data_IF_316838890944
#
_entry.id   IF_316838890944
#
_cell.length_a   1.000
_cell.length_b   1.000
_cell.length_c   1.000
_cell.angle_alpha   90.00
_cell.angle_beta   90.00
_cell.angle_gamma   90.00
#
_symmetry.space_group_name_H-M   'P 1'
#
loop_
_entity.id
_entity.type
_entity.pdbx_description
1 polymer ?
#
# COMPACT_ATOMS: atom_id res chain seq x y z
N UNK A 1 -40.72 71.26 24.21
CA UNK A 1 -41.22 70.17 23.87
C UNK A 1 -39.89 68.93 23.28
N UNK A 2 -40.10 67.67 24.19
CA UNK A 2 -39.13 67.37 24.34
C UNK A 2 -38.76 66.10 22.87
N UNK A 3 -37.19 66.24 22.62
CA UNK A 3 -36.52 65.58 21.57
C UNK A 3 -36.19 63.97 22.35
N UNK A 4 -36.65 63.13 22.01
CA UNK A 4 -35.95 61.97 21.93
C UNK A 4 -34.77 61.50 21.14
N UNK A 5 -33.38 61.23 21.50
CA UNK A 5 -32.55 60.92 21.17
C UNK A 5 -33.00 59.44 20.82
N UNK A 6 -32.38 58.45 19.01
CA UNK A 6 -32.11 57.64 19.04
C UNK A 6 -30.77 56.93 19.43
N UNK A 7 -30.62 55.75 20.75
CA UNK A 7 -29.13 55.48 20.10
C UNK A 7 -29.01 54.17 19.19
N UNK A 8 -27.95 54.32 18.31
CA UNK A 8 -27.86 53.55 17.40
C UNK A 8 -26.64 52.25 18.23
N UNK A 9 -27.35 51.03 18.53
CA UNK A 9 -26.62 49.70 18.96
C UNK A 9 -25.66 49.25 17.89
N UNK A 10 -24.77 49.48 16.95
CA UNK A 10 -23.91 49.30 16.09
C UNK A 10 -23.16 47.73 17.18
N UNK A 11 -23.90 45.98 16.56
CA UNK A 11 -23.47 44.55 17.23
C UNK A 11 -22.44 44.49 15.87
N UNK A 12 -21.12 44.19 16.10
CA UNK A 12 -19.98 43.47 15.96
C UNK A 12 -20.38 42.31 16.12
N UNK A 13 -21.04 42.09 14.80
CA UNK A 13 -20.81 39.92 14.67
C UNK A 13 -18.86 39.66 14.78
N UNK A 14 -18.57 39.07 15.40
CA UNK A 14 -17.47 38.14 15.67
C UNK A 14 -17.88 37.18 14.72
N UNK A 15 -17.93 36.84 13.34
CA UNK A 15 -17.35 35.67 12.64
C UNK A 15 -16.65 34.88 13.35
N UNK A 16 -17.08 33.53 14.27
CA UNK A 16 -15.58 32.74 14.70
C UNK A 16 -15.30 31.95 13.35
N UNK A 17 -14.57 31.81 12.73
CA UNK A 17 -14.00 30.86 11.94
C UNK A 17 -13.50 29.63 12.70
N UNK A 18 -14.44 28.48 12.82
CA UNK A 18 -14.05 27.25 13.18
C UNK A 18 -13.65 26.25 12.21
N UNK A 19 -11.91 26.77 12.17
CA UNK A 19 -11.43 26.06 10.68
C UNK A 19 -10.98 24.57 11.93
N UNK A 20 -12.34 23.74 10.83
CA UNK A 20 -11.90 22.59 11.67
C UNK A 20 -10.45 21.81 11.65
N UNK A 21 -10.42 21.25 12.93
CA UNK A 21 -9.14 20.69 13.14
C UNK A 21 -9.17 19.37 12.48
N UNK A 22 -9.67 19.09 11.90
CA UNK A 22 -9.19 18.09 10.93
C UNK A 22 -8.44 18.36 9.50
N UNK A 23 -8.86 20.03 9.19
CA UNK A 23 -8.40 20.26 8.03
C UNK A 23 -6.47 20.59 8.03
N UNK A 24 -6.55 21.16 8.98
CA UNK A 24 -5.08 21.19 10.03
C UNK A 24 -4.19 19.97 10.08
N UNK A 25 -4.83 18.91 10.37
CA UNK A 25 -4.03 17.71 10.87
C UNK A 25 -3.66 17.25 8.79
N UNK A 26 -4.84 17.09 7.87
CA UNK A 26 -4.42 16.27 7.07
C UNK A 26 -3.21 17.45 6.06
N UNK A 27 -3.29 18.65 6.13
CA UNK A 27 -1.82 19.17 5.12
C UNK A 27 -0.60 19.18 6.24
N UNK A 28 -1.21 18.88 7.72
CA UNK A 28 0.13 18.13 8.78
C UNK A 28 0.96 17.28 8.31
N UNK A 29 0.39 16.29 7.50
CA UNK A 29 0.84 14.91 7.05
C UNK A 29 1.36 14.75 5.91
N UNK A 30 1.28 16.06 4.81
CA UNK A 30 1.49 15.79 3.37
C UNK A 30 3.14 16.45 3.82
N UNK A 31 3.21 16.96 4.83
CA UNK A 31 4.69 17.48 4.79
C UNK A 31 5.64 16.87 5.99
N UNK A 32 5.16 16.00 6.57
CA UNK A 32 5.73 14.87 7.26
C UNK A 32 6.80 13.60 6.53
N UNK A 33 8.22 13.73 7.23
CA UNK A 33 8.77 12.67 7.07
C UNK A 33 9.96 13.28 5.94
N UNK A 34 11.36 12.14 5.59
CA UNK A 34 12.47 12.73 4.89
C UNK A 34 12.45 12.02 3.91
N UNK A 35 12.60 12.24 2.50
CA UNK A 35 12.84 11.80 1.28
C UNK A 35 14.07 11.11 0.78
N UNK A 36 14.56 10.42 0.58
CA UNK A 36 15.92 10.38 0.16
C UNK A 36 15.76 8.75 -1.05
N UNK A 37 16.63 8.75 -1.97
CA UNK A 37 16.91 8.18 -3.10
C UNK A 37 18.19 7.37 -2.79
N UNK A 38 18.13 5.79 -2.86
CA UNK A 38 18.64 4.64 -2.72
C UNK A 38 19.54 4.32 -4.11
N UNK A 39 20.25 4.68 -4.57
CA UNK A 39 20.91 4.03 -6.19
C UNK A 39 22.32 2.46 -5.88
N UNK A 40 20.67 1.55 -6.42
CA UNK A 40 21.93 0.22 -6.61
C UNK A 40 22.50 0.32 -7.99
N UNK A 41 23.55 -0.03 -7.90
CA UNK A 41 24.54 0.02 -9.46
C UNK A 41 24.28 -1.44 -9.58
N UNK A 42 24.09 -1.80 -10.81
CA UNK A 42 24.01 -3.17 -11.88
C UNK A 42 22.96 -3.91 -10.99
N UNK A 43 22.19 -3.27 -10.83
CA UNK A 43 21.26 -4.53 -10.64
C UNK A 43 20.38 -5.47 -11.07
N UNK A 44 20.82 -6.89 -10.72
CA UNK A 44 20.54 -7.85 -11.60
C UNK A 44 19.15 -8.45 -11.49
N UNK A 45 18.46 -8.50 -12.00
CA UNK A 45 16.66 -8.81 -12.32
C UNK A 45 16.73 -10.27 -12.51
N UNK A 46 15.57 -10.91 -12.30
CA UNK A 46 15.38 -12.54 -12.08
C UNK A 46 15.27 -13.21 -13.27
N UNK A 47 15.18 -12.62 -14.17
CA UNK A 47 14.99 -12.40 -15.97
C UNK A 47 16.37 -12.57 -16.40
N UNK A 48 17.61 -11.81 -15.86
CA UNK A 48 18.92 -11.59 -16.41
C UNK A 48 19.07 -10.50 -16.76
N UNK A 49 18.50 -9.86 -16.74
CA UNK A 49 18.24 -8.41 -17.41
C UNK A 49 19.30 -7.76 -16.64
N UNK A 50 19.82 -6.32 -16.79
CA UNK A 50 20.58 -5.76 -15.69
C UNK A 50 20.17 -4.32 -15.91
N UNK A 51 19.91 -3.49 -15.01
CA UNK A 51 20.02 -2.09 -14.86
C UNK A 51 21.29 -1.64 -14.01
N UNK A 52 21.90 -0.38 -15.13
CA UNK A 52 23.06 0.23 -14.43
C UNK A 52 23.34 0.52 -13.17
N UNK A 53 21.70 1.56 -13.21
CA UNK A 53 21.37 2.08 -11.78
C UNK A 53 20.13 2.32 -11.73
N UNK A 54 19.84 0.97 -10.67
CA UNK A 54 17.67 1.02 -10.30
C UNK A 54 18.14 2.55 -8.86
N UNK A 55 17.31 3.02 -9.11
CA UNK A 55 16.81 4.39 -8.16
C UNK A 55 16.05 3.57 -7.31
N UNK A 56 15.84 3.83 -5.94
CA UNK A 56 14.90 3.01 -5.14
C UNK A 56 14.50 4.92 -4.35
N UNK A 57 13.54 5.29 -3.92
CA UNK A 57 12.63 6.50 -3.46
C UNK A 57 12.36 5.79 -2.16
N UNK A 58 12.24 6.50 -1.19
CA UNK A 58 11.87 6.12 -0.03
C UNK A 58 11.57 7.09 1.36
N UNK A 59 10.65 7.41 1.43
CA UNK A 59 9.90 8.50 3.09
C UNK A 59 10.12 7.75 4.09
N UNK A 60 11.10 8.39 5.12
CA UNK A 60 11.25 7.86 6.58
C UNK A 60 10.59 8.57 7.50
N UNK A 61 9.71 7.91 8.92
CA UNK A 61 9.57 8.92 9.96
C UNK A 61 9.98 8.54 11.36
N UNK A 62 10.40 9.17 11.70
CA UNK A 62 11.29 8.75 13.10
C UNK A 62 12.67 8.17 12.87
N UNK A 63 13.19 7.82 13.74
CA UNK A 63 14.50 7.37 13.82
C UNK A 63 14.96 5.57 14.81
N UNK A 64 15.49 5.04 13.65
CA UNK A 64 16.09 3.70 14.39
C UNK A 64 16.56 3.60 15.38
N UNK A 65 16.23 2.83 16.36
CA UNK A 65 16.72 2.65 17.99
C UNK A 65 18.11 1.12 17.63
N UNK A 66 18.56 1.18 18.35
CA UNK A 66 19.43 0.23 18.30
C UNK A 66 19.50 -0.46 19.83
N UNK A 67 19.33 -1.85 20.32
CA UNK A 67 20.37 -2.39 21.48
C UNK A 67 21.39 -2.39 21.80
N UNK A 68 21.67 -3.21 22.81
CA UNK A 68 23.05 -2.94 23.28
C UNK A 68 24.23 -3.86 22.52
N UNK A 69 23.26 -4.55 21.39
CA UNK A 69 24.42 -5.54 20.52
C UNK A 69 24.27 -4.75 18.81
N UNK A 70 23.39 -3.41 18.73
CA UNK A 70 23.35 -2.69 17.85
C UNK A 70 22.12 -3.10 16.65
N UNK A 71 21.52 -4.14 17.13
CA UNK A 71 20.16 -4.58 16.22
C UNK A 71 19.11 -3.48 16.52
N UNK A 72 18.67 -2.93 15.26
CA UNK A 72 17.56 -2.49 14.93
C UNK A 72 16.93 -3.08 15.87
N UNK A 73 15.76 -2.21 16.57
CA UNK A 73 14.63 -2.77 17.46
C UNK A 73 13.16 -1.89 17.04
N UNK A 74 13.13 -1.08 16.58
CA UNK A 74 11.91 0.06 16.28
C UNK A 74 11.46 0.30 14.61
N UNK A 75 12.16 -0.56 13.78
CA UNK A 75 11.93 -0.42 12.51
C UNK A 75 10.80 -0.94 11.99
N UNK A 76 9.91 -0.70 10.90
CA UNK A 76 8.39 -0.72 10.32
C UNK A 76 8.19 -0.40 8.98
N UNK A 77 8.57 -1.69 8.43
CA UNK A 77 8.20 -1.32 6.80
C UNK A 77 6.95 -1.40 6.26
N UNK A 78 6.30 -0.55 5.59
CA UNK A 78 5.04 -0.59 5.17
C UNK A 78 5.28 -0.30 3.48
N UNK A 79 4.58 -1.43 2.66
CA UNK A 79 4.57 -1.73 1.46
C UNK A 79 3.26 -1.53 0.98
N UNK A 80 3.28 -0.49 -0.48
CA UNK A 80 2.07 -0.08 -0.78
C UNK A 80 1.62 -1.21 -1.81
N UNK A 81 0.55 -1.01 -2.58
CA UNK A 81 -0.58 -1.74 -3.52
C UNK A 81 -0.30 -1.13 -4.91
N UNK A 82 -0.45 -1.77 -5.75
CA UNK A 82 -0.77 -1.65 -7.66
C UNK A 82 -1.09 -0.31 -7.29
N UNK A 83 -0.72 0.61 -8.29
CA UNK A 83 -0.66 2.02 -8.29
C UNK A 83 -0.53 3.08 -7.14
N UNK A 84 0.26 2.64 -5.92
CA UNK A 84 0.29 3.19 -4.82
C UNK A 84 1.76 3.86 -4.94
N UNK A 85 2.32 4.50 -3.90
CA UNK A 85 3.55 5.14 -3.74
C UNK A 85 3.68 4.88 -2.10
N UNK A 86 5.33 4.99 -1.28
CA UNK A 86 5.16 5.00 -0.24
C UNK A 86 4.29 6.35 0.57
N UNK A 87 4.54 6.80 -0.16
CA UNK A 87 4.06 8.53 0.64
C UNK A 87 2.40 8.27 0.86
N UNK A 88 2.23 7.65 -0.34
CA UNK A 88 0.36 7.58 0.05
C UNK A 88 0.19 7.20 1.23
N UNK A 89 0.80 6.50 2.33
CA UNK A 89 0.07 6.46 3.39
C UNK A 89 0.56 7.21 4.44
N UNK A 90 0.95 8.44 3.63
CA UNK A 90 1.04 9.59 4.68
C UNK A 90 -0.47 10.36 4.56
N UNK A 91 -1.39 9.63 4.05
CA UNK A 91 -3.41 10.28 4.35
C UNK A 91 -3.38 10.33 5.72
N UNK A 92 -4.61 11.91 5.93
CA UNK A 92 -4.66 11.44 7.75
C UNK A 92 -5.52 10.77 8.11
N UNK A 93 -6.26 9.28 6.90
CA UNK A 93 -7.20 8.44 6.79
C UNK A 93 -6.09 6.91 7.75
N UNK A 94 -4.65 7.04 6.96
CA UNK A 94 -3.70 5.80 7.40
C UNK A 94 -3.11 6.70 8.56
N UNK A 95 -2.17 7.40 8.17
CA UNK A 95 -0.83 8.00 8.83
C UNK A 95 -1.69 8.67 10.27
N UNK A 96 -2.69 8.80 10.33
CA UNK A 96 -3.39 9.59 11.44
C UNK A 96 -3.82 8.70 12.48
N UNK A 97 -4.38 7.45 11.77
CA UNK A 97 -4.81 6.42 12.49
C UNK A 97 -3.58 5.47 12.99
N UNK A 98 -2.54 5.43 12.63
CA UNK A 98 -1.00 4.80 12.90
C UNK A 98 0.05 4.93 13.45
N UNK A 99 0.51 6.38 12.88
CA UNK A 99 1.87 6.90 12.92
C UNK A 99 1.62 8.13 13.89
N UNK A 100 0.69 9.20 14.42
CA UNK A 100 0.37 9.61 15.61
C UNK A 100 0.41 9.41 16.73
N UNK A 101 0.75 10.74 16.94
CA UNK A 101 1.47 10.36 19.09
C UNK A 101 0.26 9.57 19.68
N UNK A 102 0.60 8.51 20.24
CA UNK A 102 0.09 7.52 20.86
C UNK A 102 -0.64 6.19 20.38
N UNK A 103 -0.90 6.73 19.14
CA UNK A 103 -1.20 5.36 18.28
C UNK A 103 0.16 4.04 18.45
N UNK A 104 -0.35 3.08 17.38
CA UNK A 104 0.48 2.03 17.57
C UNK A 104 1.72 1.93 17.37
N UNK A 105 1.63 3.11 15.40
CA UNK A 105 3.23 2.71 15.29
C UNK A 105 3.55 4.05 15.51
N UNK A 106 3.72 4.72 16.42
CA UNK A 106 3.72 6.66 16.96
C UNK A 106 5.46 6.76 16.09
N UNK A 107 5.49 7.66 15.56
CA UNK A 107 6.75 7.89 14.43
C UNK A 107 7.63 8.47 15.46
N UNK A 108 6.90 9.01 16.37
CA UNK A 108 8.02 9.59 17.83
C UNK A 108 8.94 8.26 18.52
N UNK A 109 8.33 7.22 18.01
CA UNK A 109 8.68 5.53 18.77
C UNK A 109 9.50 4.56 18.02
N UNK A 110 8.74 4.68 16.54
CA UNK A 110 9.21 4.10 15.68
C UNK A 110 9.75 4.35 14.64
N UNK A 111 10.74 3.75 13.51
CA UNK A 111 11.07 4.33 12.50
C UNK A 111 10.61 3.88 11.37
N UNK A 112 9.82 4.81 10.78
CA UNK A 112 8.93 3.83 9.21
C UNK A 112 9.71 4.59 8.43
N UNK A 113 9.44 3.32 7.35
CA UNK A 113 9.98 3.20 6.66
C UNK A 113 9.01 2.56 5.26
N UNK A 114 8.76 4.03 4.37
CA UNK A 114 7.38 3.75 3.65
C UNK A 114 8.31 3.98 2.02
N UNK A 115 8.80 2.58 1.47
CA UNK A 115 9.65 2.75 0.07
C UNK A 115 8.88 3.01 -1.26
N UNK A 116 9.16 3.38 -2.13
CA UNK A 116 8.15 3.38 -3.43
C UNK A 116 8.77 2.19 -4.11
N UNK A 117 8.15 1.19 -4.48
CA UNK A 117 8.52 0.32 -5.25
C UNK A 117 8.87 0.43 -6.85
N UNK A 118 9.82 -0.78 -7.53
CA UNK A 118 10.59 -0.67 -8.65
C UNK A 118 9.22 -0.65 -9.31
N UNK A 119 9.39 0.79 -10.66
CA UNK A 119 7.85 1.07 -11.46
C UNK A 119 6.72 2.13 -10.53
N UNK A 120 7.00 2.40 -9.69
CA UNK A 120 6.09 3.29 -9.19
C UNK A 120 6.89 4.61 -8.52
N UNK A 121 5.93 5.88 -8.16
CA UNK A 121 6.63 6.78 -7.33
C UNK A 121 7.63 7.42 -8.19
N UNK A 122 8.91 7.13 -7.23
CA UNK A 122 9.92 8.22 -7.49
C UNK A 122 11.36 6.98 -7.70
N UNK A 123 11.03 6.04 -7.21
CA UNK A 123 11.77 5.20 -8.11
C UNK A 123 11.90 4.94 -9.82
N UNK A 124 12.94 4.43 -10.02
CA UNK A 124 13.11 3.80 -11.08
C UNK A 124 11.86 3.17 -12.14
N UNK A 125 10.98 3.40 -13.31
CA UNK A 125 9.86 2.91 -13.62
C UNK A 125 10.14 2.92 -15.47
N UNK A 126 9.29 2.25 -15.90
CA UNK A 126 9.63 2.71 -17.64
C UNK A 126 9.22 4.12 -17.92
N UNK A 127 8.46 4.85 -17.39
CA UNK A 127 7.93 6.58 -17.71
C UNK A 127 9.06 7.08 -17.82
N UNK A 128 10.17 6.82 -16.90
CA UNK A 128 11.28 7.88 -16.82
C UNK A 128 12.54 7.90 -17.63
N UNK A 129 11.90 7.68 -19.22
CA UNK A 129 12.38 7.38 -20.47
C UNK A 129 13.01 5.90 -20.91
N UNK A 130 12.96 5.28 -19.93
CA UNK A 130 13.22 3.66 -20.76
C UNK A 130 12.06 3.04 -21.75
N UNK A 131 10.57 3.36 -21.25
CA UNK A 131 9.17 3.06 -21.98
C UNK A 131 9.64 0.88 -21.71
N UNK A 132 9.37 0.67 -22.75
CA UNK A 132 9.18 -1.16 -23.39
C UNK A 132 10.75 -1.82 -23.30
N UNK A 133 11.58 -0.83 -22.52
CA UNK A 133 12.69 -1.52 -22.17
C UNK A 133 13.28 -1.34 -21.23
N UNK A 134 12.50 -0.93 -19.61
CA UNK A 134 12.34 -1.15 -18.51
C UNK A 134 12.28 -3.22 -18.57
N UNK A 135 13.60 -3.35 -17.64
CA UNK A 135 13.36 -4.19 -17.10
C UNK A 135 12.15 -5.01 -17.03
N UNK A 136 11.51 -6.38 -17.06
CA UNK A 136 10.51 -7.16 -16.88
C UNK A 136 10.80 -7.43 -15.42
N UNK A 137 10.46 -6.40 -14.33
CA UNK A 137 10.74 -6.66 -12.49
C UNK A 137 9.88 -7.81 -12.40
N UNK A 138 9.97 -8.23 -10.96
CA UNK A 138 9.34 -9.63 -10.90
C UNK A 138 8.85 -9.23 -9.05
N UNK A 139 7.95 -9.72 -8.38
CA UNK A 139 8.14 -9.31 -6.59
C UNK A 139 9.00 -9.79 -6.38
N UNK A 140 9.58 -10.95 -6.99
CA UNK A 140 11.12 -11.44 -6.33
C UNK A 140 11.79 -10.09 -6.56
N UNK A 141 11.97 -9.59 -7.14
CA UNK A 141 13.25 -8.27 -8.14
C UNK A 141 12.51 -7.24 -7.04
N UNK A 142 11.21 -6.78 -6.44
CA UNK A 142 11.16 -6.01 -5.95
C UNK A 142 11.41 -6.07 -4.40
N UNK A 143 10.88 -7.16 -3.95
CA UNK A 143 11.45 -7.67 -2.33
C UNK A 143 13.04 -7.54 -2.40
N UNK A 144 14.01 -7.99 -3.35
CA UNK A 144 15.26 -8.09 -3.10
C UNK A 144 15.58 -6.62 -3.29
N UNK A 145 15.14 -5.44 -4.10
CA UNK A 145 15.12 -4.50 -3.97
C UNK A 145 15.53 -3.62 -2.72
N UNK A 146 13.80 -4.03 -1.86
CA UNK A 146 13.39 -3.43 -0.49
C UNK A 146 14.18 -4.04 0.44
N UNK A 147 14.69 -5.03 0.22
CA UNK A 147 16.13 -5.40 1.58
C UNK A 147 17.08 -4.96 1.28
N UNK A 148 17.86 -4.34 0.27
CA UNK A 148 19.08 -4.11 -0.28
C UNK A 148 18.98 -2.35 0.44
N UNK A 149 18.02 -1.80 -0.22
CA UNK A 149 17.50 -0.13 0.74
C UNK A 149 17.97 -0.45 2.00
N UNK A 150 16.59 -1.45 2.51
CA UNK A 150 16.54 -1.38 4.36
C UNK A 150 18.28 -1.61 4.59
N UNK A 151 18.93 -2.47 4.19
CA UNK A 151 20.16 -3.02 4.53
C UNK A 151 21.10 -2.20 4.30
N UNK A 152 21.33 -1.76 3.14
CA UNK A 152 22.47 -1.32 2.43
C UNK A 152 21.91 0.78 2.23
N UNK A 153 20.85 0.87 2.09
CA UNK A 153 20.67 1.99 2.35
C UNK A 153 20.62 2.74 3.47
N UNK A 154 19.56 2.31 4.57
CA UNK A 154 18.96 3.09 5.60
C UNK A 154 19.90 1.92 6.67
N UNK A 155 20.96 1.68 6.55
CA UNK A 155 21.40 0.86 7.67
C UNK A 155 20.92 -0.66 8.86
N UNK A 156 19.45 -0.43 8.30
CA UNK A 156 18.43 -1.25 9.07
C UNK A 156 18.74 -2.74 9.41
N UNK A 157 19.39 -3.32 10.21
CA UNK A 157 19.96 -4.79 10.01
C UNK A 157 18.56 -5.51 10.74
N UNK A 158 17.43 -5.33 10.81
CA UNK A 158 16.54 -5.87 11.73
C UNK A 158 15.10 -4.95 11.54
N UNK A 159 14.07 -5.68 11.31
CA UNK A 159 12.59 -5.09 11.23
C UNK A 159 11.83 -5.54 12.50
N UNK A 160 11.04 -4.74 13.30
CA UNK A 160 10.15 -4.91 14.21
C UNK A 160 8.66 -5.38 13.77
N UNK A 161 8.46 -5.18 12.29
CA UNK A 161 7.28 -5.28 11.80
C UNK A 161 7.25 -5.02 10.05
N UNK A 162 7.29 -5.89 9.13
CA UNK A 162 7.13 -6.02 7.69
C UNK A 162 5.26 -5.92 7.58
N UNK A 163 5.05 -4.89 6.81
CA UNK A 163 3.36 -4.55 6.90
C UNK A 163 3.69 -4.73 5.42
N UNK A 164 2.09 -4.76 4.43
CA UNK A 164 1.71 -4.45 3.38
C UNK A 164 0.25 -4.49 2.90
N UNK A 165 -0.06 -3.69 2.13
CA UNK A 165 -1.55 -3.73 1.46
C UNK A 165 -1.48 -4.04 0.08
N UNK A 166 -2.24 -5.22 0.00
CA UNK A 166 -2.94 -5.55 -1.64
C UNK A 166 -1.64 -6.58 -2.27
N UNK A 167 -0.77 -5.54 -3.15
CA UNK A 167 0.77 -5.82 -3.86
C UNK A 167 1.32 -6.00 -2.49
N UNK A 168 1.58 -4.81 -1.63
CA UNK A 168 2.42 -4.97 -0.80
C UNK A 168 2.21 -5.93 0.45
N UNK A 169 1.38 -6.66 0.37
CA UNK A 169 0.76 -7.54 1.57
C UNK A 169 1.39 -9.01 0.98
N UNK A 170 1.19 -8.96 -0.28
CA UNK A 170 2.01 -10.36 -1.14
C UNK A 170 3.07 -10.34 -1.54
N UNK A 171 4.04 -8.76 -1.37
CA UNK A 171 5.36 -8.96 -1.14
C UNK A 171 5.86 -9.83 1.02
N UNK A 172 4.76 -8.92 1.34
CA UNK A 172 5.00 -9.06 2.87
C UNK A 172 5.22 -10.58 3.15
N UNK A 173 4.00 -11.68 2.73
CA UNK A 173 4.72 -13.03 1.97
C UNK A 173 5.89 -13.61 2.24
N UNK A 174 6.25 -12.88 0.83
CA UNK A 174 7.94 -13.66 0.41
C UNK A 174 8.66 -12.90 1.07
N UNK A 175 8.52 -11.77 1.59
CA UNK A 175 9.39 -11.26 3.19
C UNK A 175 9.48 -11.99 4.00
N UNK A 176 8.73 -12.89 4.44
CA UNK A 176 8.51 -14.21 5.93
C UNK A 176 9.37 -15.12 4.54
N UNK A 177 8.97 -15.34 3.93
CA UNK A 177 10.18 -16.46 3.42
C UNK A 177 11.33 -16.50 3.08
N UNK A 178 11.47 -15.25 2.55
CA UNK A 178 12.79 -15.30 1.77
C UNK A 178 13.96 -14.86 3.00
N UNK A 179 13.55 -13.90 4.36
CA UNK A 179 14.01 -13.15 4.96
C UNK A 179 13.93 -13.70 6.34
N UNK A 180 13.35 -15.11 6.93
CA UNK A 180 12.61 -15.33 7.62
C UNK A 180 12.95 -14.92 9.46
N UNK A 181 14.50 -15.11 9.45
CA UNK A 181 14.82 -13.93 10.51
C UNK A 181 15.13 -12.70 10.94
N UNK A 182 15.08 -11.62 9.92
CA UNK A 182 14.94 -10.46 9.30
C UNK A 182 13.95 -9.88 10.19
N UNK A 183 12.94 -9.94 10.73
CA UNK A 183 11.66 -9.56 10.71
C UNK A 183 10.83 -10.42 12.40
N UNK A 184 10.54 -9.56 13.57
CA UNK A 184 9.67 -9.52 14.79
C UNK A 184 8.36 -10.23 14.24
N UNK A 185 7.72 -9.92 13.15
CA UNK A 185 6.60 -9.80 12.59
C UNK A 185 5.90 -9.38 11.48
N UNK A 186 5.22 -9.75 11.06
CA UNK A 186 3.93 -9.74 9.69
C UNK A 186 2.75 -9.90 9.57
N UNK A 187 2.38 -8.64 8.37
CA UNK A 187 1.33 -8.19 8.67
C UNK A 187 0.57 -8.14 6.79
N UNK A 188 0.23 -8.54 6.12
CA UNK A 188 0.06 -9.08 4.67
C UNK A 188 -2.26 -8.79 4.66
N UNK A 189 -1.85 -7.16 4.33
CA UNK A 189 -3.56 -6.86 4.04
C UNK A 189 -4.25 -6.78 2.83
N UNK A 190 -4.93 -7.77 2.54
CA UNK A 190 -6.12 -7.77 1.61
C UNK A 190 -4.78 -8.20 0.65
N UNK A 191 -4.56 -9.79 0.72
CA UNK A 191 -3.50 -10.56 0.17
C UNK A 191 -3.93 -11.67 0.93
N UNK A 192 -3.73 -13.00 -0.63
CA UNK A 192 -4.08 -14.01 -0.14
C UNK A 192 -2.46 -14.83 -0.57
N UNK A 193 -1.96 -16.26 0.07
CA UNK A 193 -0.53 -16.95 0.12
C UNK A 193 -1.03 -18.21 -0.65
N UNK A 194 -1.08 -18.15 -1.62
CA UNK A 194 -1.52 -18.89 -2.92
C UNK A 194 -1.26 -17.91 -4.40
N UNK A 195 -0.94 -18.91 -5.57
CA UNK A 195 -0.28 -18.85 -6.55
C UNK A 195 -1.67 -17.75 -7.53
N UNK A 196 -0.93 -16.69 -7.68
CA UNK A 196 -1.94 -15.82 -8.89
C UNK A 196 -2.78 -16.79 -10.15
N UNK A 197 -4.29 -16.80 -9.62
CA UNK A 197 -4.75 -17.40 -10.02
C UNK A 197 -6.23 -17.48 -10.23
N UNK A 198 -7.32 -17.90 -10.87
CA UNK A 198 -8.64 -17.57 -11.18
C UNK A 198 -8.99 -16.55 -11.35
N UNK A 199 -9.95 -15.62 -10.55
CA UNK A 199 -10.27 -14.40 -10.83
C UNK A 199 -9.56 -13.27 -10.96
N UNK A 200 -8.62 -13.37 -9.80
CA UNK A 200 -7.76 -12.65 -10.37
C UNK A 200 -6.79 -12.22 -10.71
N UNK A 201 -6.19 -13.83 -11.44
CA UNK A 201 -5.17 -13.86 -12.86
C UNK A 201 -5.81 -13.20 -13.93
N UNK A 202 -7.24 -13.36 -14.13
CA UNK A 202 -7.91 -13.21 -15.26
C UNK A 202 -8.33 -11.71 -15.55
N UNK A 203 -8.67 -11.30 -14.12
CA UNK A 203 -8.37 -9.47 -13.77
C UNK A 203 -6.57 -9.04 -14.50
N UNK A 204 -5.88 -9.55 -13.87
CA UNK A 204 -4.52 -8.64 -14.69
C UNK A 204 -4.25 -9.20 -16.05
N UNK A 205 -4.48 -10.24 -16.43
CA UNK A 205 -4.86 -10.45 -18.33
C UNK A 205 -5.49 -9.51 -18.58
N UNK A 206 -6.71 -9.37 -18.39
CA UNK A 206 -7.37 -7.98 -19.14
C UNK A 206 -6.88 -6.93 -19.32
N UNK A 207 -6.52 -6.28 -17.95
CA UNK A 207 -5.92 -5.16 -17.83
C UNK A 207 -4.61 -5.29 -18.73
N UNK A 208 -3.57 -6.13 -18.81
CA UNK A 208 -2.47 -6.30 -19.79
C UNK A 208 -3.15 -6.33 -20.85
N UNK A 209 -3.70 -7.18 -21.69
CA UNK A 209 -4.66 -7.19 -22.72
C UNK A 209 -5.36 -5.76 -23.29
N UNK A 210 -5.95 -5.50 -22.45
CA UNK A 210 -6.73 -3.40 -22.61
C UNK A 210 -5.70 -3.15 -23.28
N UNK A 211 -4.03 -3.05 -22.93
CA UNK A 211 -2.83 -1.68 -23.22
C UNK A 211 -2.38 -2.71 -24.38
N UNK A 212 -1.95 -3.57 -24.37
CA UNK A 212 -1.29 -4.46 -25.35
C UNK A 212 -1.95 -4.92 -26.58
N UNK A 213 -2.82 -4.60 -26.67
CA UNK A 213 -4.00 -4.90 -27.92
C UNK A 213 -4.20 -3.62 -28.60
N UNK A 214 -4.03 -2.51 -27.75
CA UNK A 214 -4.30 -1.25 -28.89
C UNK A 214 -3.25 -0.77 -29.34
N UNK A 215 -3.44 -0.18 -30.53
CA UNK A 215 -2.66 0.22 -31.42
C UNK A 215 -2.02 1.04 -31.09
N UNK A 216 -2.91 1.73 -30.28
CA UNK A 216 -1.80 3.76 -29.92
C UNK A 216 -0.80 3.42 -29.14
N UNK A 217 -0.52 1.99 -28.46
CA UNK A 217 0.09 1.71 -27.25
C UNK A 217 1.57 1.55 -27.97
N UNK A 218 1.70 1.08 -29.31
CA UNK A 218 2.73 0.97 -30.00
C UNK A 218 3.89 0.13 -29.60
N UNK A 219 3.47 -0.66 -28.84
CA UNK A 219 4.75 -1.73 -28.41
C UNK A 219 5.42 -0.79 -26.86
N UNK A 220 4.55 -0.19 -26.29
CA UNK A 220 5.67 0.77 -25.56
C UNK A 220 5.55 2.15 -25.76
N UNK A 221 6.33 2.72 -27.39
CA UNK A 221 6.77 3.52 -27.18
C UNK A 221 5.73 4.85 -27.93
N UNK A 222 4.53 4.75 -27.27
CA UNK A 222 3.87 5.94 -27.22
C UNK A 222 3.97 7.16 -26.90
N UNK A 223 3.24 8.15 -27.64
CA UNK A 223 3.90 9.42 -27.07
C UNK A 223 2.13 10.24 -26.14
N UNK A 224 1.35 9.98 -26.60
CA UNK A 224 0.37 10.20 -25.53
C UNK A 224 -0.30 8.69 -25.13
N UNK A 225 -1.15 9.19 -23.73
CA UNK A 225 -1.59 7.68 -23.51
C UNK A 225 -2.15 6.98 -24.15
N UNK A 226 -2.21 5.88 -24.36
CA UNK A 226 -3.30 4.98 -25.62
C UNK A 226 -4.46 4.48 -24.41
N UNK A 227 -5.44 4.21 -25.77
CA UNK A 227 -6.53 4.51 -25.22
C UNK A 227 -7.27 3.25 -24.38
N UNK A 228 -6.18 2.40 -24.42
CA UNK A 228 -6.32 0.74 -23.88
C UNK A 228 -5.70 1.06 -22.27
N UNK A 229 -5.66 2.22 -21.85
CA UNK A 229 -5.34 2.53 -20.44
C UNK A 229 -6.96 2.65 -19.71
N UNK A 230 -7.86 3.38 -20.47
CA UNK A 230 -9.04 3.21 -19.95
C UNK A 230 -9.52 2.37 -19.53
N UNK A 231 -10.04 1.38 -20.55
CA UNK A 231 -10.05 -0.24 -20.39
C UNK A 231 -9.83 -0.79 -18.96
N UNK A 232 -8.19 -0.49 -18.71
CA UNK A 232 -7.31 -1.29 -18.13
C UNK A 232 -7.80 -0.62 -16.41
N UNK A 233 -8.12 0.54 -16.63
CA UNK A 233 -8.35 1.05 -14.95
C UNK A 233 -10.22 1.26 -15.03
N UNK A 234 -10.62 0.99 -15.54
CA UNK A 234 -11.91 0.39 -15.27
C UNK A 234 -12.30 -1.28 -15.05
N UNK A 235 -11.26 -1.75 -15.39
CA UNK A 235 -11.14 -2.89 -14.99
C UNK A 235 -10.72 -2.87 -13.32
N UNK A 236 -9.62 -2.42 -13.06
CA UNK A 236 -9.20 -2.04 -11.70
C UNK A 236 -10.31 -1.23 -10.66
N UNK A 237 -10.73 -0.26 -11.33
CA UNK A 237 -12.37 0.25 -10.42
C UNK A 237 -13.49 -0.71 -10.27
N UNK A 238 -13.72 -1.85 -11.10
CA UNK A 238 -15.02 -2.65 -10.80
C UNK A 238 -14.27 -4.12 -9.64
N UNK A 239 -12.89 -3.99 -9.92
CA UNK A 239 -11.93 -5.20 -8.86
C UNK A 239 -12.34 -4.92 -7.41
N UNK A 240 -12.07 -3.38 -7.60
CA UNK A 240 -11.45 -2.99 -6.28
C UNK A 240 -12.35 -2.39 -5.27
N UNK A 241 -13.95 -1.78 -6.13
CA UNK A 241 -14.72 -1.19 -5.44
C UNK A 241 -16.13 -2.47 -4.22
N UNK A 242 -16.72 -1.59 -3.81
CA UNK A 242 -17.50 -1.94 -2.98
C UNK A 242 -18.93 -1.89 -3.44
N UNK A 243 -19.73 -2.78 -3.67
CA UNK A 243 -21.30 -2.53 -4.10
C UNK A 243 -21.78 -2.25 -2.95
N UNK A 244 -21.98 -2.10 -1.59
CA UNK A 244 -22.50 -0.91 -0.49
C UNK A 244 -22.02 0.11 -0.56
N UNK A 245 -20.58 0.85 -0.93
CA UNK A 245 -20.33 1.81 -1.03
C UNK A 245 -20.66 2.62 -2.22
N UNK A 246 -20.51 2.01 -3.07
CA UNK A 246 -20.66 2.60 -4.40
C UNK A 246 -22.24 3.23 -4.27
N UNK A 247 -23.10 2.48 -4.01
CA UNK A 247 -24.86 2.40 -3.86
C UNK A 247 -24.59 3.63 -2.86
N UNK A 248 -24.67 3.80 -2.04
CA UNK A 248 -24.32 5.17 -1.24
C UNK A 248 -24.23 5.96 -1.55
N UNK A 249 -22.98 6.15 -2.53
CA UNK A 249 -22.27 7.51 -3.05
C UNK A 249 -22.99 7.79 -4.56
N UNK A 250 -23.30 6.59 -5.12
CA UNK A 250 -24.01 6.81 -6.23
C UNK A 250 -25.76 6.10 -6.22
N UNK A 251 -26.71 6.71 -5.66
CA UNK A 251 -27.77 6.06 -5.69
C UNK A 251 -29.00 5.71 -6.69
N UNK A 252 -28.31 6.24 -7.81
CA UNK A 252 -29.28 6.98 -9.02
C UNK A 252 -28.33 6.45 -10.06
N UNK A 253 -28.96 6.55 -11.24
CA UNK A 253 -28.23 6.42 -12.65
C UNK A 253 -27.69 7.54 -12.82
N UNK A 254 -28.12 8.97 -12.94
CA UNK A 254 -27.17 9.61 -13.65
C UNK A 254 -26.22 10.15 -12.49
N UNK A 255 -26.12 9.55 -11.05
CA UNK A 255 -25.01 9.93 -10.33
C UNK A 255 -24.15 8.73 -10.56
N UNK A 256 -24.34 7.63 -10.98
CA UNK A 256 -23.74 6.61 -11.19
C UNK A 256 -22.60 6.74 -12.39
N UNK A 257 -23.35 7.39 -12.95
CA UNK A 257 -22.81 7.78 -14.61
C UNK A 257 -21.69 8.58 -14.12
N UNK A 258 -21.82 9.94 -13.67
CA UNK A 258 -20.93 11.20 -13.18
C UNK A 258 -19.64 10.40 -12.16
N UNK A 259 -20.11 9.68 -11.36
CA UNK A 259 -19.36 9.25 -10.36
C UNK A 259 -17.88 8.55 -11.29
N UNK A 260 -18.37 7.69 -11.84
CA UNK A 260 -17.88 6.51 -13.22
C UNK A 260 -16.89 7.83 -13.77
N UNK A 261 -17.47 8.67 -14.63
CA UNK A 261 -16.88 9.66 -15.03
C UNK A 261 -15.70 10.62 -14.28
N UNK A 262 -15.96 11.04 -12.87
CA UNK A 262 -15.13 11.76 -12.41
C UNK A 262 -13.57 10.70 -11.91
N UNK A 263 -14.27 9.55 -11.46
CA UNK A 263 -13.40 8.54 -10.94
C UNK A 263 -12.00 8.32 -12.23
N UNK A 264 -12.64 7.82 -13.53
CA UNK A 264 -11.59 7.98 -14.52
C UNK A 264 -11.05 9.34 -14.84
N UNK A 265 -11.26 10.39 -14.82
CA UNK A 265 -10.68 11.95 -15.46
C UNK A 265 -9.59 11.57 -13.85
N UNK A 266 -9.48 11.54 -12.92
CA UNK A 266 -8.72 11.47 -12.23
C UNK A 266 -7.51 10.50 -11.91
N UNK A 267 -7.82 9.05 -12.55
CA UNK A 267 -7.35 8.28 -12.23
C UNK A 267 -6.09 8.66 -13.62
N UNK A 268 -6.25 8.23 -14.69
CA UNK A 268 -6.65 8.88 -16.56
C UNK A 268 -5.17 9.75 -16.09
N UNK A 269 -5.61 10.81 -15.68
CA UNK A 269 -4.48 12.10 -15.55
C UNK A 269 -3.04 11.86 -14.45
N UNK A 270 -3.13 10.64 -14.11
CA UNK A 270 -1.75 10.58 -12.96
C UNK A 270 -1.44 9.27 -13.38
N UNK A 271 -1.47 8.10 -14.13
CA UNK A 271 -1.58 6.92 -14.85
C UNK A 271 -0.59 6.93 -16.22
N UNK A 272 0.56 6.11 -16.33
CA UNK A 272 1.45 5.79 -17.13
C UNK A 272 1.28 4.55 -17.62
N UNK A 273 0.49 4.09 -18.77
CA UNK A 273 0.12 2.79 -19.52
C UNK A 273 1.02 1.75 -18.84
N UNK A 274 2.12 2.22 -19.67
CA UNK A 274 3.87 1.13 -18.89
C UNK A 274 3.90 1.24 -17.86
N UNK A 275 4.04 2.24 -17.10
CA UNK A 275 3.75 1.57 -15.22
C UNK A 275 3.09 0.58 -14.93
N UNK A 276 1.69 1.17 -15.34
CA UNK A 276 0.63 0.39 -14.65
C UNK A 276 0.54 -1.06 -15.31
N UNK A 277 1.23 -1.56 -16.87
CA UNK A 277 1.41 -2.55 -17.28
C UNK A 277 2.15 -3.70 -16.54
N UNK A 278 3.34 -2.77 -16.30
CA UNK A 278 4.75 -3.40 -15.48
C UNK A 278 4.40 -3.95 -14.40
N UNK A 279 3.36 -2.95 -13.28
CA UNK A 279 3.39 -3.33 -12.19
C UNK A 279 1.88 -4.70 -12.06
N UNK A 280 1.56 -4.80 -12.42
CA UNK A 280 0.67 -5.66 -12.98
C UNK A 280 0.90 -6.82 -13.77
N UNK A 281 2.18 -6.95 -14.54
CA UNK A 281 3.03 -8.37 -14.89
C UNK A 281 4.00 -8.68 -13.70
N UNK A 282 4.58 -7.85 -12.87
CA UNK A 282 5.28 -7.89 -11.49
C UNK A 282 4.58 -8.91 -11.02
N UNK A 283 3.53 -9.67 -10.74
CA UNK A 283 2.86 -10.17 -9.97
C UNK A 283 3.55 -11.53 -10.82
N UNK A 284 3.96 -11.92 -12.05
CA UNK A 284 4.17 -13.34 -12.69
C UNK A 284 4.50 -14.65 -11.96
N UNK A 285 5.94 -14.29 -11.06
CA UNK A 285 6.58 -15.31 -9.99
C UNK A 285 5.95 -15.13 -8.84
N UNK A 286 4.29 -14.58 -8.46
CA UNK A 286 4.04 -14.73 -6.68
C UNK A 286 3.19 -15.91 -6.60
N UNK A 287 4.08 -16.54 -5.92
CA UNK A 287 3.24 -18.39 -5.38
C UNK A 287 4.11 -18.40 -4.09
N UNK A 288 3.82 -17.60 -2.64
CA UNK A 288 4.71 -17.72 -1.56
C UNK A 288 3.91 -19.22 -1.10
N UNK A 289 2.64 -20.47 -1.74
CA UNK A 289 2.11 -21.90 -1.56
C UNK A 289 3.44 -23.02 -1.27
N UNK A 290 4.30 -23.24 -1.61
CA UNK A 290 5.56 -23.71 -1.36
C UNK A 290 6.25 -23.83 -0.48
N UNK A 291 6.55 -22.60 0.40
CA UNK A 291 7.45 -21.74 1.31
C UNK A 291 6.96 -21.57 2.49
N UNK A 292 5.58 -21.86 2.82
CA UNK A 292 4.67 -20.75 3.98
C UNK A 292 5.29 -21.37 4.95
N UNK A 293 5.79 -23.15 5.59
CA UNK A 293 6.50 -22.97 6.65
C UNK A 293 8.13 -22.41 7.20
N UNK A 294 8.18 -21.76 6.02
CA UNK A 294 9.66 -21.23 6.25
C UNK A 294 9.71 -19.80 6.73
N UNK A 295 7.94 -19.35 7.35
CA UNK A 295 7.68 -18.01 7.67
C UNK A 295 8.03 -18.75 9.80
N UNK A 296 8.99 -17.88 10.57
CA UNK A 296 9.04 -18.17 11.58
C UNK A 296 8.21 -16.96 12.54
N UNK A 297 7.99 -15.94 11.95
CA UNK A 297 7.66 -14.58 12.90
C UNK A 297 6.17 -15.12 13.11
N UNK A 298 5.77 -14.79 14.05
CA UNK A 298 4.24 -14.03 14.07
C UNK A 298 3.44 -13.45 13.15
N UNK A 299 2.44 -14.40 12.27
CA UNK A 299 2.01 -13.75 11.29
C UNK A 299 0.47 -13.24 11.09
N UNK A 300 -0.20 -12.17 10.74
CA UNK A 300 -1.31 -11.88 10.73
C UNK A 300 -2.14 -11.46 9.59
N UNK A 301 -2.73 -12.44 8.92
CA UNK A 301 -3.15 -11.96 7.30
C UNK A 301 -4.55 -11.27 7.94
N UNK A 302 -4.69 -10.11 7.07
CA UNK A 302 -6.42 -9.79 7.30
C UNK A 302 -6.64 -9.49 6.06
N UNK A 303 -8.10 -9.87 5.43
CA UNK A 303 -8.95 -9.41 4.38
C UNK A 303 -10.69 -8.78 4.69
N UNK A 304 -10.95 -8.32 3.90
CA UNK A 304 -12.53 -7.85 4.30
C UNK A 304 -12.80 -9.14 2.91
N UNK A 305 -14.43 -9.52 4.25
CA UNK A 305 -15.25 -10.21 3.62
C UNK A 305 -15.95 -9.63 1.93
N UNK A 306 -15.90 -8.62 1.73
CA UNK A 306 -16.42 -7.98 0.55
C UNK A 306 -15.58 -7.66 -0.57
N UNK A 307 -14.47 -8.50 -0.45
CA UNK A 307 -13.15 -7.93 -1.15
C UNK A 307 -13.17 -8.79 -2.30
N UNK A 308 -13.46 -8.07 -3.84
CA UNK A 308 -13.43 -8.68 -4.58
C UNK A 308 -12.46 -9.54 -5.42
N UNK A 309 -11.25 -8.74 -5.35
CA UNK A 309 -9.67 -9.40 -5.56
C UNK A 309 -9.30 -10.32 -5.03
N UNK A 310 -9.29 -10.46 -3.58
CA UNK A 310 -9.27 -11.75 -3.23
C UNK A 310 -10.17 -12.04 -2.25
N UNK A 311 -11.18 -13.09 -2.36
CA UNK A 311 -12.87 -13.35 -2.21
C UNK A 311 -12.68 -14.37 -1.18
N UNK A 312 -13.25 -14.03 0.15
CA UNK A 312 -13.41 -15.51 1.00
C UNK A 312 -13.75 -16.33 0.33
N UNK A 313 -14.61 -16.54 -0.51
CA UNK A 313 -15.28 -17.66 -0.62
C UNK A 313 -14.41 -18.73 -1.09
N UNK A 314 -13.41 -18.57 -1.79
CA UNK A 314 -11.93 -19.43 -2.14
C UNK A 314 -11.35 -20.29 -0.91
N UNK A 315 -11.72 -19.60 0.66
CA UNK A 315 -10.92 -20.39 1.21
C UNK A 315 -10.19 -20.29 1.62
N UNK A 316 -8.93 -19.70 0.52
CA UNK A 316 -7.24 -19.89 0.67
C UNK A 316 -6.54 -19.35 1.72
N UNK A 317 -6.91 -18.54 2.73
CA UNK A 317 -6.30 -17.70 3.80
C UNK A 317 -6.61 -19.01 4.72
N UNK A 318 -7.93 -19.91 4.73
CA UNK A 318 -8.29 -20.30 5.85
C UNK A 318 -7.60 -22.13 5.31
N UNK A 319 -7.12 -22.27 4.36
CA UNK A 319 -6.67 -23.62 4.14
C UNK A 319 -5.26 -23.33 4.19
N UNK A 320 -4.58 -22.09 4.10
CA UNK A 320 -3.00 -21.86 4.06
C UNK A 320 -2.39 -21.53 5.41
N UNK A 321 -3.23 -20.94 5.81
CA UNK A 321 -2.79 -20.51 7.18
C UNK A 321 -2.11 -21.62 8.40
N UNK A 322 -2.88 -22.77 8.54
CA UNK A 322 -1.84 -23.80 9.38
C UNK A 322 -0.81 -24.27 8.90
N UNK A 323 -0.26 -23.71 8.00
CA UNK A 323 1.09 -24.37 7.28
C UNK A 323 2.48 -23.32 8.28
N UNK A 324 1.58 -21.96 8.45
CA UNK A 324 2.16 -21.00 9.00
C UNK A 324 2.84 -21.11 10.45
N UNK A 325 3.58 -21.87 11.53
CA UNK A 325 3.43 -21.84 12.32
C UNK A 325 2.80 -21.06 13.56
N UNK A 326 3.38 -19.79 13.21
CA UNK A 326 2.69 -18.34 14.44
C UNK A 326 1.38 -17.28 13.82
N UNK A 327 0.83 -18.19 12.51
CA UNK A 327 -0.23 -17.87 11.68
C UNK A 327 -1.17 -17.54 12.36
N UNK A 328 -2.05 -16.23 12.02
CA UNK A 328 -3.39 -16.05 12.28
C UNK A 328 -4.07 -15.42 10.98
N UNK A 329 -5.16 -15.68 10.66
CA UNK A 329 -5.73 -15.06 9.95
C UNK A 329 -7.28 -14.55 10.65
N UNK A 330 -7.47 -12.98 10.11
CA UNK A 330 -8.56 -12.27 10.21
C UNK A 330 -9.69 -12.05 8.93
N UNK A 331 -11.04 -12.13 8.79
CA UNK A 331 -11.82 -11.78 7.83
C UNK A 331 -12.42 -10.48 8.65
N UNK A 332 -12.18 -9.94 8.32
CA UNK A 332 -13.56 -8.31 8.54
C UNK A 332 -15.12 -8.25 7.99
N UNK A 333 -15.69 -8.19 8.69
CA UNK A 333 -17.13 -8.67 8.10
C UNK A 333 -17.38 -7.72 7.56
N UNK A 334 -18.70 -7.90 6.42
CA UNK A 334 -19.12 -6.58 5.84
C UNK A 334 -19.98 -5.22 6.69
N UNK A 335 -19.78 -4.48 6.47
CA UNK A 335 -20.21 -3.85 7.01
C UNK A 335 -20.60 -2.08 6.77
N UNK A 336 -21.05 -1.18 6.72
CA UNK A 336 -20.89 0.03 6.72
C UNK A 336 -19.59 0.67 6.59
N UNK A 337 -18.47 0.46 6.75
CA UNK A 337 -17.28 0.68 7.08
C UNK A 337 -16.22 0.23 6.20
N UNK A 338 -16.70 -1.12 5.96
CA UNK A 338 -15.57 -1.60 4.84
C UNK A 338 -15.74 -1.14 3.20
N UNK A 339 -14.80 -1.36 2.51
CA UNK A 339 -14.79 -1.08 1.21
C UNK A 339 -14.24 -1.85 0.03
N UNK A 340 -14.83 -2.87 0.47
CA UNK A 340 -14.28 -4.32 -0.45
C UNK A 340 -12.86 -4.12 -0.59
N UNK A 341 -12.09 -4.28 -1.23
CA UNK A 341 -10.67 -4.35 -1.49
C UNK A 341 -10.02 -3.05 -0.87
N UNK A 342 -9.93 -2.37 -0.77
CA UNK A 342 -10.13 -0.82 -0.01
C UNK A 342 -9.85 -0.46 0.95
N UNK A 343 -10.66 -1.54 2.08
CA UNK A 343 -10.54 -1.80 3.27
C UNK A 343 -9.09 -1.29 4.11
N UNK A 344 -8.37 -2.61 3.20
CA UNK A 344 -6.79 -2.44 4.00
C UNK A 344 -6.44 -0.65 3.89
N UNK A 345 -6.83 0.38 3.25
CA UNK A 345 -6.31 1.44 3.29
C UNK A 345 -6.96 2.21 4.38
N UNK A 346 -7.86 1.62 6.03
CA UNK A 346 -8.41 2.37 7.00
C UNK A 346 -8.17 1.68 8.22
N UNK A 347 -7.22 1.90 8.71
CA UNK A 347 -6.61 1.08 9.78
C UNK A 347 -7.45 1.40 10.85
N UNK A 348 -8.11 2.57 10.73
CA UNK A 348 -9.38 2.56 12.08
C UNK A 348 -10.13 1.18 12.10
N UNK A 349 -10.25 0.39 11.13
CA UNK A 349 -11.36 -1.05 10.93
C UNK A 349 -10.72 -2.07 11.36
N UNK A 350 -9.19 -2.27 11.46
CA UNK A 350 -8.46 -3.37 11.25
C UNK A 350 -7.51 -2.90 12.57
N UNK A 351 -6.86 -1.95 12.81
CA UNK A 351 -5.60 -1.26 13.63
C UNK A 351 -5.50 -2.43 15.32
N UNK A 352 -6.43 -2.58 15.78
CA UNK A 352 -6.98 -3.37 16.81
C UNK A 352 -6.05 -4.39 16.65
N UNK A 353 -6.66 -5.18 15.65
CA UNK A 353 -5.75 -6.35 15.21
C UNK A 353 -4.47 -6.63 15.18
N UNK A 354 -3.67 -5.35 14.77
CA UNK A 354 -2.01 -4.99 14.89
C UNK A 354 -1.80 -5.00 16.28
N UNK A 355 -2.60 -4.20 17.04
CA UNK A 355 -2.34 -4.19 18.80
C UNK A 355 -1.99 -5.17 18.97
N UNK A 356 -3.03 -6.85 18.64
CA UNK A 356 -3.29 -7.61 19.43
C UNK A 356 -1.57 -8.37 18.65
N UNK A 357 -1.11 -8.33 17.46
CA UNK A 357 0.12 -9.12 16.76
C UNK A 357 1.59 -8.33 17.67
N UNK A 358 1.13 -7.10 17.80
CA UNK A 358 2.45 -6.62 18.51
C UNK A 358 2.63 -7.09 19.78
N UNK A 359 1.69 -6.75 20.81
CA UNK A 359 1.71 -7.64 22.02
C UNK A 359 1.89 -8.60 21.93
N UNK A 360 1.91 -9.70 20.81
CA UNK A 360 2.31 -10.95 20.45
C UNK A 360 3.91 -11.33 20.31
N UNK A 361 4.17 -10.42 19.70
CA UNK A 361 5.71 -9.90 19.38
C UNK A 361 6.74 -9.56 20.76
N UNK A 362 5.91 -8.51 21.12
CA UNK A 362 6.68 -8.13 23.03
C UNK A 362 6.87 -9.19 23.70
N UNK A 363 5.74 -10.23 23.93
CA UNK A 363 5.97 -11.32 24.91
C UNK A 363 7.09 -12.26 24.62
N UNK A 364 7.13 -12.31 23.05
CA UNK A 364 8.20 -13.49 22.19
C UNK A 364 9.39 -13.19 22.60
N UNK A 365 9.96 -11.04 22.85
CA UNK A 365 11.02 -10.90 22.58
C UNK A 365 11.73 -10.54 24.29
N UNK A 366 10.36 -11.85 25.15
CA UNK A 366 11.31 -11.14 26.70
C UNK A 366 12.01 -12.19 26.99
N UNK A 367 12.77 -12.15 28.03
CA UNK A 367 13.93 -12.81 28.50
C UNK A 367 13.29 -14.32 28.26
N UNK A 368 13.41 -15.26 27.62
CA UNK A 368 13.61 -17.04 28.27
C UNK A 368 14.05 -16.84 29.74
N UNK A 369 12.84 -17.47 30.41
CA UNK A 369 13.07 -17.48 32.31
C UNK A 369 14.15 -18.58 32.25
#
# INVERSE_FOLDING_TARGET
>A
MRTKGFASITGSAILAVVLTAGGLRAQAWSQVGTESDFLLHDFHFADGSVLPVLRLHVTTLGQPRRDALGKVTNAVVVLHGTGGTGRGFLSPTFAGELFGPGELLDSATHFIILPDGIGAGKSSKPSDGMKARFPNYRYSDMVTAQYRLITEGLKVNHLLLVMGTSMGGMQTWMWGERYPAFMDGLLPLASVPGPMAGRNRMMRKLVSDAIRNDPEWQGGNYVTQPRGLFGAEEMLFMMTSSPLQLLKAAPSRDTADAYVTRWMQTHLSSTDANDFLYQFEASGDYDPSPDLEKIVAPLLAINSADDQVNPPELGIDERMMPRVAHGRFVLIPISDRTRGHGTHSLPAIWKGYLGELLGTIERGSGPTP
#
